data_IF_209043349465
#
_entry.id   IF_209043349465
#
_cell.length_a   1.000
_cell.length_b   1.000
_cell.length_c   1.000
_cell.angle_alpha   90.00
_cell.angle_beta   90.00
_cell.angle_gamma   90.00
#
_symmetry.space_group_name_H-M   'P 1'
#
loop_
_entity.id
_entity.type
_entity.pdbx_description
1 polymer ?
#
# COMPACT_ATOMS: atom_id res chain seq x y z
N UNK A 1 -30.10 36.99 19.76
CA UNK A 1 -28.91 36.94 18.31
C UNK A 1 -28.09 37.48 18.67
N UNK A 2 -26.96 36.23 19.18
CA UNK A 2 -25.43 36.26 19.91
C UNK A 2 -24.26 36.75 18.59
N UNK A 3 -23.84 38.23 18.80
CA UNK A 3 -22.92 38.57 18.21
C UNK A 3 -21.86 38.24 18.09
N UNK A 4 -21.65 36.67 18.91
CA UNK A 4 -20.25 36.61 19.09
C UNK A 4 -19.37 35.24 18.87
N UNK A 5 -20.06 35.00 17.91
CA UNK A 5 -19.34 33.80 17.29
C UNK A 5 -17.90 34.05 16.85
N UNK A 6 -17.37 34.07 17.44
CA UNK A 6 -16.21 34.21 16.74
C UNK A 6 -15.87 32.83 15.79
N UNK A 7 -15.82 32.39 14.44
CA UNK A 7 -15.04 31.20 14.13
C UNK A 7 -13.75 30.75 15.01
N UNK A 8 -14.17 29.75 15.63
CA UNK A 8 -13.14 29.22 15.91
C UNK A 8 -11.61 29.01 15.02
N UNK A 9 -10.54 29.43 14.88
CA UNK A 9 -9.68 29.33 13.97
C UNK A 9 -9.63 27.86 13.74
N UNK A 10 -10.40 27.60 11.76
CA UNK A 10 -10.44 26.75 11.06
C UNK A 10 -8.88 26.11 11.88
N UNK A 11 -8.33 25.03 11.98
CA UNK A 11 -7.24 24.27 12.23
C UNK A 11 -6.57 24.85 11.35
N UNK A 12 -5.56 25.44 10.71
CA UNK A 12 -4.46 25.64 9.63
C UNK A 12 -4.18 24.00 9.26
N UNK A 13 -4.41 23.59 8.53
CA UNK A 13 -4.60 22.21 7.68
C UNK A 13 -2.83 22.30 7.28
N UNK A 14 -2.72 21.96 8.23
CA UNK A 14 -0.96 22.73 8.00
C UNK A 14 -0.21 22.02 6.40
N UNK A 15 0.06 22.69 5.71
CA UNK A 15 0.09 22.35 4.51
C UNK A 15 0.81 20.87 4.02
N UNK A 16 0.37 19.97 3.20
CA UNK A 16 0.29 18.43 3.29
C UNK A 16 2.41 18.29 3.04
N UNK A 17 3.00 17.88 3.98
CA UNK A 17 4.37 18.12 4.21
C UNK A 17 4.81 17.38 2.73
N UNK A 18 6.35 17.91 2.43
CA UNK A 18 6.68 17.86 0.60
C UNK A 18 6.88 16.25 0.69
N UNK A 19 6.50 15.93 -0.82
CA UNK A 19 6.21 14.25 -1.09
C UNK A 19 8.23 14.04 -1.16
N UNK A 20 8.25 13.67 0.26
CA UNK A 20 9.95 13.13 0.46
C UNK A 20 10.17 11.92 -0.12
N UNK A 21 11.16 11.73 -0.79
CA UNK A 21 11.39 10.38 -1.95
C UNK A 21 11.39 9.34 -1.20
N UNK A 22 11.26 8.78 0.28
CA UNK A 22 10.54 7.95 1.47
C UNK A 22 9.03 7.76 0.94
N UNK A 23 8.20 8.38 0.95
CA UNK A 23 7.27 8.68 0.95
C UNK A 23 6.33 8.44 -0.51
N UNK A 24 6.73 8.98 -1.49
CA UNK A 24 6.70 8.20 -3.05
C UNK A 24 7.10 6.54 -3.43
N UNK A 25 8.45 6.60 -2.96
CA UNK A 25 8.52 4.82 -2.67
C UNK A 25 7.32 3.74 -1.71
N UNK A 26 7.05 4.70 -1.02
CA UNK A 26 5.79 3.60 0.16
C UNK A 26 5.03 3.66 -0.50
N UNK A 27 4.18 4.38 -1.11
CA UNK A 27 3.11 4.68 -1.82
C UNK A 27 3.31 3.64 -3.71
N UNK A 28 4.76 3.80 -4.25
CA UNK A 28 4.54 2.99 -5.03
C UNK A 28 4.82 1.40 -4.44
N UNK A 29 5.74 0.80 -3.97
CA UNK A 29 5.67 -0.41 -2.81
C UNK A 29 4.35 -0.44 -3.15
N UNK A 30 3.03 -0.04 -2.09
CA UNK A 30 1.52 0.11 -1.81
C UNK A 30 0.86 -0.28 -3.33
N UNK A 31 0.91 0.63 -4.03
CA UNK A 31 0.18 0.22 -5.36
C UNK A 31 1.04 -0.68 -6.21
N UNK A 32 2.41 -1.33 -6.16
CA UNK A 32 2.80 -2.72 -6.80
C UNK A 32 1.91 -3.70 -6.20
N UNK A 33 1.73 -3.78 -4.53
CA UNK A 33 1.13 -4.66 -3.93
C UNK A 33 -0.48 -4.86 -4.55
N UNK A 34 -1.06 -3.90 -4.41
CA UNK A 34 -2.70 -3.68 -5.60
C UNK A 34 -2.85 -4.37 -6.59
N UNK A 35 -1.97 -3.67 -7.30
CA UNK A 35 -1.62 -4.39 -8.69
C UNK A 35 -1.76 -6.15 -8.47
N UNK A 36 -0.91 -6.42 -7.89
CA UNK A 36 -0.49 -8.09 -8.27
C UNK A 36 -2.06 -8.53 -8.23
N UNK A 37 -2.99 -7.86 -7.22
CA UNK A 37 -4.39 -8.68 -7.29
C UNK A 37 -4.93 -8.70 -7.97
N UNK A 38 -4.99 -7.32 -9.05
CA UNK A 38 -5.94 -6.80 -10.17
C UNK A 38 -4.93 -7.58 -11.04
N UNK A 39 -3.54 -8.02 -11.31
CA UNK A 39 -3.16 -8.79 -12.74
C UNK A 39 -3.72 -10.54 -12.19
N UNK A 40 -3.19 -11.00 -10.75
CA UNK A 40 -4.31 -12.31 -10.81
C UNK A 40 -5.89 -12.40 -11.27
N UNK A 41 -6.16 -11.51 -10.66
CA UNK A 41 -7.85 -11.30 -11.56
C UNK A 41 -8.10 -11.45 -13.01
N UNK A 42 -7.39 -10.26 -13.03
CA UNK A 42 -7.45 -9.95 -15.16
C UNK A 42 -7.14 -11.37 -15.47
N UNK A 43 -5.40 -12.07 -15.22
CA UNK A 43 -5.72 -13.04 -15.61
C UNK A 43 -6.64 -14.49 -15.63
N UNK A 44 -6.68 -14.92 -14.14
CA UNK A 44 -8.08 -15.24 -13.90
C UNK A 44 -8.71 -15.47 -14.76
N UNK A 45 -9.78 -14.46 -14.89
CA UNK A 45 -11.19 -13.79 -15.49
C UNK A 45 -10.61 -14.21 -17.65
N UNK A 46 -9.59 -13.60 -17.94
CA UNK A 46 -9.10 -14.05 -19.08
C UNK A 46 -9.29 -15.19 -19.65
N UNK A 47 -8.45 -16.22 -18.77
CA UNK A 47 -8.13 -17.71 -18.28
C UNK A 47 -9.86 -18.05 -18.90
N UNK A 48 -10.82 -18.15 -18.06
CA UNK A 48 -12.30 -18.44 -17.87
C UNK A 48 -13.29 -17.79 -18.72
N UNK A 49 -12.53 -16.61 -19.62
CA UNK A 49 -13.33 -16.37 -21.10
C UNK A 49 -12.98 -17.44 -21.96
N UNK A 50 -11.66 -17.74 -21.89
CA UNK A 50 -11.20 -18.51 -23.12
C UNK A 50 -11.44 -20.16 -23.33
N UNK A 51 -11.18 -20.58 -22.05
CA UNK A 51 -11.68 -22.14 -21.25
C UNK A 51 -12.75 -22.34 -21.55
N UNK A 52 -14.03 -21.26 -21.08
CA UNK A 52 -15.57 -21.52 -20.92
C UNK A 52 -15.61 -22.00 -19.29
N UNK A 53 -14.43 -22.17 -18.50
CA UNK A 53 -15.20 -23.02 -17.49
C UNK A 53 -15.70 -21.78 -16.67
N UNK A 54 -16.66 -22.10 -15.83
CA UNK A 54 -16.92 -21.09 -14.83
C UNK A 54 -15.87 -20.32 -14.42
N UNK A 55 -16.45 -19.35 -13.19
CA UNK A 55 -15.33 -18.71 -12.70
C UNK A 55 -14.29 -19.10 -11.74
N UNK A 56 -13.52 -20.62 -12.07
CA UNK A 56 -12.95 -21.00 -11.30
C UNK A 56 -11.49 -20.17 -11.57
N UNK A 57 -10.59 -19.93 -12.25
CA UNK A 57 -9.64 -19.78 -12.85
C UNK A 57 -9.47 -17.95 -12.29
N UNK A 58 -10.80 -17.40 -12.45
CA UNK A 58 -10.64 -16.06 -11.89
C UNK A 58 -10.47 -16.35 -9.96
N UNK A 59 -10.46 -17.47 -9.18
CA UNK A 59 -10.60 -17.41 -7.99
C UNK A 59 -9.24 -18.31 -7.75
N UNK A 60 -8.94 -19.08 -8.75
CA UNK A 60 -7.06 -19.40 -8.36
C UNK A 60 -6.46 -18.09 -8.70
N UNK A 61 -6.70 -17.59 -9.99
CA UNK A 61 -5.72 -16.36 -9.87
C UNK A 61 -5.81 -15.20 -9.13
N UNK A 62 -7.12 -14.41 -8.76
CA UNK A 62 -7.26 -13.81 -7.19
C UNK A 62 -6.42 -14.85 -5.84
N UNK A 63 -6.54 -15.91 -6.07
CA UNK A 63 -5.64 -16.40 -4.87
C UNK A 63 -4.10 -16.47 -4.50
N UNK A 64 -3.73 -16.37 -6.00
CA UNK A 64 -2.50 -16.57 -6.42
C UNK A 64 -2.16 -14.89 -6.70
N UNK A 65 -2.60 -13.80 -6.89
CA UNK A 65 -2.41 -12.21 -6.70
C UNK A 65 -2.40 -11.75 -5.09
N UNK A 66 -3.30 -12.39 -4.41
CA UNK A 66 -3.68 -12.22 -2.80
C UNK A 66 -2.46 -12.89 -2.31
N UNK A 67 -1.54 -13.40 -2.63
CA UNK A 67 -0.96 -14.45 -2.06
C UNK A 67 0.53 -13.12 -2.16
N UNK A 68 0.48 -13.29 -3.32
CA UNK A 68 1.87 -11.68 -4.17
C UNK A 68 1.75 -10.65 -3.16
N UNK A 69 0.66 -10.41 -2.78
CA UNK A 69 0.03 -9.31 -1.87
C UNK A 69 0.88 -9.51 -0.91
N UNK A 70 0.53 -10.67 -0.01
CA UNK A 70 0.90 -10.56 1.11
C UNK A 70 2.35 -10.77 1.01
N UNK A 71 2.82 -11.57 0.57
CA UNK A 71 4.50 -11.77 0.43
C UNK A 71 5.10 -10.36 0.25
N UNK A 72 4.32 -9.52 -0.78
CA UNK A 72 5.04 -8.27 -0.95
C UNK A 72 4.97 -7.05 0.12
N UNK A 73 3.67 -7.05 1.16
CA UNK A 73 3.88 -6.67 2.18
C UNK A 73 4.60 -7.11 2.88
N UNK A 74 4.53 -8.35 3.38
CA UNK A 74 5.58 -8.89 4.77
C UNK A 74 7.14 -8.59 4.23
N UNK A 75 7.63 -8.84 3.02
CA UNK A 75 8.79 -8.52 2.55
C UNK A 75 9.25 -6.27 3.11
N UNK A 76 8.09 -5.38 2.64
CA UNK A 76 8.19 -3.96 2.63
C UNK A 76 8.49 -3.78 4.22
N UNK A 77 7.51 -4.96 5.10
CA UNK A 77 7.71 -4.61 6.88
C UNK A 77 9.04 -4.92 7.43
N UNK A 78 9.69 -6.37 7.07
CA UNK A 78 10.65 -6.68 6.97
C UNK A 78 11.72 -5.52 6.66
N UNK A 79 11.92 -4.51 5.86
CA UNK A 79 12.60 -3.89 5.28
C UNK A 79 12.55 -2.96 6.16
N UNK A 80 11.75 -2.53 6.41
CA UNK A 80 11.17 -1.01 7.64
C UNK A 80 11.81 -1.56 8.61
N UNK A 81 11.62 -2.86 9.35
CA UNK A 81 12.17 -3.55 10.63
C UNK A 81 13.98 -3.30 10.69
N UNK A 82 14.23 -3.82 9.42
CA UNK A 82 15.76 -3.86 9.66
C UNK A 82 16.01 -2.95 9.52
N UNK A 83 15.88 -1.71 8.85
CA UNK A 83 16.52 0.05 8.61
C UNK A 83 16.28 0.71 9.90
N UNK A 84 14.72 -0.03 10.54
CA UNK A 84 14.89 0.94 12.14
C UNK A 84 16.37 0.15 13.31
N UNK A 85 16.44 -0.91 12.91
CA UNK A 85 17.30 -1.51 13.37
C UNK A 85 18.76 -0.94 13.49
N UNK A 86 19.12 -0.96 12.35
CA UNK A 86 20.15 -0.02 11.87
C UNK A 86 20.62 1.10 12.08
N UNK A 87 19.68 2.55 11.99
CA UNK A 87 19.36 3.55 12.81
C UNK A 87 19.66 3.36 14.27
N UNK A 88 19.00 2.14 15.49
CA UNK A 88 19.40 2.43 16.51
C UNK A 88 20.84 1.93 16.86
N UNK A 89 22.00 1.03 15.90
CA UNK A 89 22.87 0.21 16.18
C UNK A 89 24.14 1.61 15.76
N UNK A 90 23.79 2.88 14.62
CA UNK A 90 24.45 3.94 14.36
C UNK A 90 24.44 4.96 15.47
N UNK A 91 23.32 5.06 15.69
CA UNK A 91 23.18 5.96 17.07
C UNK A 91 23.82 5.38 18.61
N UNK A 92 23.57 4.25 18.63
CA UNK A 92 24.65 3.87 20.05
C UNK A 92 26.23 3.78 19.67
N UNK A 93 26.59 4.27 18.35
CA UNK A 93 28.27 3.71 17.69
C UNK A 93 28.55 5.55 17.60
N UNK A 94 27.58 6.77 18.22
CA UNK A 94 28.42 8.12 18.04
C UNK A 94 28.32 8.48 19.15
#
# INVERSE_FOLDING_TARGET
MDPDRREAPRPAQDPPPDPTPQGARAYAGAFEAVLSILVGAGLGWWGDAELGTGPWLLIVGLGFGFAAFVLRLSRMRRMVEAEAAKAARRQESD
#
